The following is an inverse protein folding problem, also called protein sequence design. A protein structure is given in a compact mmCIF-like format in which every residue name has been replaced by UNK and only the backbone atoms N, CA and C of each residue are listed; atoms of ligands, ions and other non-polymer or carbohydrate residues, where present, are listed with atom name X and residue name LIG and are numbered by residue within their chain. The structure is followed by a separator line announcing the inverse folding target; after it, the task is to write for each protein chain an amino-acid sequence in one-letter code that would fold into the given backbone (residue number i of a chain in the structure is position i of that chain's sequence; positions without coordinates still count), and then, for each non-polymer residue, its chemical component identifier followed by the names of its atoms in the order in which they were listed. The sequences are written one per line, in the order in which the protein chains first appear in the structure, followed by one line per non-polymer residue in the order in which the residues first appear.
data_IF_591593995308
#
_entry.id   IF_591593995308
#
_cell.length_a   1.000
_cell.length_b   1.000
_cell.length_c   1.000
_cell.angle_alpha   90.00
_cell.angle_beta   90.00
_cell.angle_gamma   90.00
#
_symmetry.space_group_name_H-M   'P 1'
#
loop_
_entity.id
_entity.type
_entity.pdbx_description
1 polymer ?
#
# COMPACT_ATOMS: atom_id res chain seq x y z
N UNK A 1 1.37 16.14 65.00
CA UNK A 1 0.91 16.91 63.69
C UNK A 1 1.97 16.70 63.00
N UNK A 2 1.58 16.81 61.59
CA UNK A 2 2.67 15.82 60.57
C UNK A 2 3.63 14.86 60.52
N UNK A 3 3.32 14.07 58.92
CA UNK A 3 4.03 12.84 58.53
C UNK A 3 2.99 12.26 57.78
N UNK A 4 3.78 12.18 56.39
CA UNK A 4 3.96 12.64 55.46
C UNK A 4 3.50 12.77 54.24
N UNK A 5 3.44 13.67 53.54
CA UNK A 5 2.74 13.79 51.76
C UNK A 5 3.14 12.85 51.03
N UNK A 6 2.37 12.08 50.38
CA UNK A 6 2.65 11.13 49.42
C UNK A 6 2.86 11.66 48.51
N UNK A 7 4.37 11.39 47.83
CA UNK A 7 4.81 11.84 46.26
C UNK A 7 4.39 10.38 45.44
N UNK A 8 3.65 10.66 44.68
CA UNK A 8 3.45 9.72 43.60
C UNK A 8 4.01 9.96 42.05
N UNK A 9 5.59 9.85 42.51
CA UNK A 9 6.76 9.65 41.06
C UNK A 9 6.17 8.57 40.58
N UNK A 10 5.48 9.47 39.24
CA UNK A 10 5.27 8.20 38.36
C UNK A 10 6.78 8.14 37.26
N UNK A 11 7.81 7.23 37.58
CA UNK A 11 9.05 7.23 36.84
C UNK A 11 8.50 6.26 35.56
N UNK A 12 8.34 6.96 34.31
CA UNK A 12 8.78 6.19 32.97
C UNK A 12 8.95 4.60 32.87
N UNK A 13 7.92 4.65 31.47
CA UNK A 13 8.54 3.32 31.04
C UNK A 13 8.22 3.72 29.60
N UNK A 14 8.30 4.46 28.95
CA UNK A 14 8.02 4.11 27.36
C UNK A 14 9.28 3.52 26.61
N UNK A 15 8.54 2.41 26.35
CA UNK A 15 9.38 1.52 25.58
C UNK A 15 10.02 1.79 24.51
N UNK A 16 10.71 2.41 23.31
CA UNK A 16 11.05 2.86 22.01
C UNK A 16 10.88 0.89 21.29
N UNK A 17 9.71 1.09 21.04
CA UNK A 17 9.23 0.05 19.51
C UNK A 17 10.38 0.28 18.62
N UNK A 18 11.60 -0.45 18.70
CA UNK A 18 12.54 -0.61 17.78
C UNK A 18 12.11 -1.70 16.50
N UNK A 19 11.17 -1.31 15.83
CA UNK A 19 10.16 -2.00 14.42
C UNK A 19 11.85 -2.39 13.73
N UNK A 20 12.52 -3.45 13.85
CA UNK A 20 13.63 -3.84 13.08
C UNK A 20 12.99 -4.43 11.93
N UNK A 21 12.63 -3.67 10.45
CA UNK A 21 12.48 -4.30 9.54
C UNK A 21 13.62 -5.39 8.98
N UNK A 22 13.57 -6.48 8.48
CA UNK A 22 13.94 -7.05 7.76
C UNK A 22 14.59 -7.07 6.13
N UNK A 23 16.04 -6.92 6.46
CA UNK A 23 16.69 -6.26 4.81
C UNK A 23 16.09 -8.00 4.25
N UNK A 24 15.35 -8.65 3.60
CA UNK A 24 15.80 -9.51 2.59
C UNK A 24 15.55 -8.66 1.23
N UNK A 25 16.78 -8.62 0.46
CA UNK A 25 17.11 -8.98 -1.16
C UNK A 25 18.43 -8.73 -1.01
N UNK A 26 19.05 -9.84 -1.32
CA UNK A 26 20.35 -10.45 -2.57
C UNK A 26 19.84 -11.14 -2.87
N UNK A 27 19.15 -11.39 -4.05
CA UNK A 27 20.01 -12.50 -5.02
C UNK A 27 20.02 -11.52 -6.77
N UNK A 28 21.33 -12.03 -6.98
CA UNK A 28 21.09 -11.61 -8.05
C UNK A 28 20.25 -12.58 -9.55
N UNK A 29 19.66 -12.13 -9.89
CA UNK A 29 19.36 -12.30 -11.21
C UNK A 29 18.97 -11.76 -12.20
N UNK A 30 20.34 -11.42 -13.16
CA UNK A 30 20.08 -10.86 -14.38
C UNK A 30 18.81 -10.86 -15.47
N UNK A 31 17.94 -9.93 -15.07
CA UNK A 31 16.81 -9.39 -15.40
C UNK A 31 17.20 -9.07 -17.29
N UNK A 32 17.09 -9.32 -18.28
CA UNK A 32 17.10 -8.72 -19.59
C UNK A 32 15.74 -7.69 -19.65
N UNK A 33 16.50 -6.48 -19.42
CA UNK A 33 15.42 -5.22 -19.70
C UNK A 33 14.39 -5.11 -20.47
N UNK A 34 13.48 -5.39 -20.77
CA UNK A 34 12.50 -4.76 -20.83
C UNK A 34 12.42 -3.11 -21.18
N UNK A 35 13.49 -2.14 -21.74
CA UNK A 35 13.32 -1.17 -21.09
C UNK A 35 11.60 0.02 -21.14
N UNK A 36 10.70 -0.33 -20.57
CA UNK A 36 9.59 0.43 -19.75
C UNK A 36 10.60 1.92 -19.48
N UNK A 37 11.19 2.81 -20.33
CA UNK A 37 11.39 4.20 -20.20
C UNK A 37 10.02 4.60 -18.79
N UNK A 38 10.43 4.86 -18.06
CA UNK A 38 9.40 5.80 -17.27
C UNK A 38 10.18 6.88 -16.04
N UNK A 39 11.20 7.83 -16.89
CA UNK A 39 11.88 8.48 -15.86
C UNK A 39 11.67 10.16 -16.61
N UNK A 40 11.28 10.66 -15.54
CA UNK A 40 10.90 12.37 -15.29
C UNK A 40 9.94 12.86 -16.72
N UNK A 41 8.55 13.78 -16.09
CA UNK A 41 8.61 14.30 -16.12
C UNK A 41 6.44 15.15 -15.45
N UNK A 42 6.74 15.89 -14.78
CA UNK A 42 5.22 16.29 -14.80
C UNK A 42 4.62 16.85 -15.89
N UNK A 43 3.94 15.71 -17.26
CA UNK A 43 3.39 16.26 -17.47
C UNK A 43 1.99 16.07 -18.19
N UNK A 44 0.34 17.51 -18.24
CA UNK A 44 -0.57 16.76 -18.51
C UNK A 44 -1.05 15.45 -18.64
N UNK A 45 -1.35 14.67 -17.96
CA UNK A 45 -1.52 12.82 -18.54
C UNK A 45 -3.08 13.47 -19.40
N UNK A 46 -2.73 13.42 -21.21
CA UNK A 46 -3.18 12.93 -22.30
C UNK A 46 -2.73 12.53 -23.56
N UNK A 47 -2.27 11.21 -23.12
CA UNK A 47 -1.99 10.34 -24.54
C UNK A 47 -2.49 8.91 -23.61
N UNK A 48 -3.80 8.39 -24.81
CA UNK A 48 -4.00 7.50 -25.59
C UNK A 48 -2.78 6.29 -25.91
N UNK A 49 -3.01 5.34 -24.54
CA UNK A 49 -2.47 3.89 -24.81
C UNK A 49 -3.60 3.44 -24.69
N UNK A 50 -4.14 2.92 -26.05
CA UNK A 50 -5.29 1.25 -26.01
C UNK A 50 -5.04 0.29 -24.65
N UNK A 51 -4.94 0.43 -23.96
CA UNK A 51 -5.17 -0.79 -22.73
C UNK A 51 -6.62 -0.28 -22.19
N UNK A 52 -7.44 -0.98 -22.56
CA UNK A 52 -8.76 -1.28 -21.55
C UNK A 52 -8.16 -1.28 -20.47
N UNK A 53 -8.35 0.12 -19.62
CA UNK A 53 -8.10 -0.15 -18.27
C UNK A 53 -9.80 -0.01 -18.06
N UNK A 54 -10.28 -1.25 -17.42
CA UNK A 54 -11.91 -0.69 -16.80
C UNK A 54 -12.00 0.18 -15.86
N UNK A 55 -11.81 1.08 -16.18
CA UNK A 55 -12.72 2.62 -15.28
C UNK A 55 -13.21 1.75 -13.99
N UNK A 56 -14.29 0.95 -14.58
CA UNK A 56 -15.09 0.61 -13.71
C UNK A 56 -14.40 -0.66 -12.72
N UNK A 57 -13.39 -1.42 -12.98
CA UNK A 57 -12.61 -2.13 -12.17
C UNK A 57 -11.89 -1.23 -11.66
N UNK A 58 -11.07 -0.14 -11.70
CA UNK A 58 -10.49 0.83 -10.84
C UNK A 58 -11.40 1.60 -9.65
N UNK A 59 -12.45 1.82 -10.07
CA UNK A 59 -13.79 2.69 -9.53
C UNK A 59 -14.19 1.59 -8.10
N UNK A 60 -14.64 0.36 -8.55
CA UNK A 60 -14.92 -1.03 -7.93
C UNK A 60 -13.52 -1.26 -6.40
N UNK A 61 -12.56 -1.23 -7.26
CA UNK A 61 -11.51 -1.66 -6.46
C UNK A 61 -11.33 -0.56 -4.82
N UNK A 62 -11.09 0.82 -5.49
CA UNK A 62 -11.23 1.86 -4.55
C UNK A 62 -11.77 2.41 -3.81
N UNK A 63 -13.18 1.85 -4.34
CA UNK A 63 -14.64 1.70 -3.27
C UNK A 63 -14.25 0.76 -2.17
N UNK A 64 -14.03 -0.43 -2.31
CA UNK A 64 -13.74 -1.54 -1.68
C UNK A 64 -12.99 -1.03 -0.50
N UNK A 65 -11.95 -0.72 -1.33
CA UNK A 65 -10.39 0.07 -0.26
C UNK A 65 -10.79 0.87 0.70
N UNK A 66 -11.39 1.63 0.25
CA UNK A 66 -12.17 2.75 1.21
C UNK A 66 -12.84 2.92 2.47
N UNK A 67 -13.95 1.62 1.74
CA UNK A 67 -15.24 0.89 2.73
C UNK A 67 -14.47 0.36 3.66
N UNK A 68 -13.47 -1.06 3.50
CA UNK A 68 -12.61 -1.54 4.50
C UNK A 68 -11.45 -0.98 5.39
N UNK A 69 -11.02 0.12 4.65
CA UNK A 69 -9.37 0.90 5.11
C UNK A 69 -9.44 0.61 6.84
N UNK A 70 -10.99 0.96 7.32
CA UNK A 70 -11.05 0.83 8.89
C UNK A 70 -10.71 -0.15 9.40
N UNK A 71 -10.48 -1.10 9.41
CA UNK A 71 -10.44 -2.67 9.81
C UNK A 71 -9.37 -3.06 9.16
N UNK A 72 -8.33 -3.42 10.14
CA UNK A 72 -6.88 -4.16 9.80
C UNK A 72 -7.04 -5.58 9.63
N UNK A 73 -8.06 -6.11 9.23
CA UNK A 73 -8.26 -7.57 8.43
C UNK A 73 -9.35 -7.35 7.71
N UNK A 74 -9.98 -6.61 7.05
CA UNK A 74 -10.88 -6.38 6.47
C UNK A 74 -10.99 -6.20 4.87
N UNK A 75 -9.96 -5.32 4.79
CA UNK A 75 -9.55 -5.00 3.48
C UNK A 75 -9.14 -5.89 2.47
N UNK A 76 -7.85 -7.05 3.00
CA UNK A 76 -7.04 -8.35 1.54
C UNK A 76 -8.12 -9.18 1.65
N UNK A 77 -9.12 -9.18 2.45
CA UNK A 77 -10.66 -10.35 2.32
C UNK A 77 -11.52 -10.12 1.32
N UNK A 78 -11.89 -8.83 1.52
CA UNK A 78 -12.63 -7.58 0.86
C UNK A 78 -11.96 -7.68 -0.28
N UNK A 79 -11.21 -7.68 -0.95
CA UNK A 79 -9.53 -7.31 -1.99
C UNK A 79 -10.15 -8.96 -3.05
N UNK A 80 -10.02 -9.67 -2.02
CA UNK A 80 -10.45 -11.40 -2.81
C UNK A 80 -11.52 -11.56 -3.10
N UNK A 81 -12.46 -11.16 -2.77
CA UNK A 81 -13.85 -10.93 -3.05
C UNK A 81 -14.26 -10.33 -4.01
N UNK A 82 -13.72 -9.10 -4.67
CA UNK A 82 -13.81 -8.45 -5.53
C UNK A 82 -14.01 -9.52 -6.79
N UNK A 83 -12.84 -10.06 -7.01
CA UNK A 83 -12.49 -11.35 -7.68
C UNK A 83 -11.94 -10.40 -9.26
N UNK A 84 -11.47 -9.32 -9.63
CA UNK A 84 -10.98 -8.42 -10.27
C UNK A 84 -9.38 -8.97 -10.52
N UNK A 85 -9.51 -9.36 -11.91
CA UNK A 85 -7.28 -9.62 -12.16
C UNK A 85 -7.10 -8.40 -12.17
N UNK A 86 -5.80 -8.40 -11.06
CA UNK A 86 -4.60 -7.11 -11.27
C UNK A 86 -4.22 -7.92 -12.01
N UNK A 87 -3.64 -6.05 -12.63
CA UNK A 87 -2.68 -5.65 -14.12
C UNK A 87 -2.08 -4.72 -13.47
N UNK A 88 -0.80 -4.54 -13.98
CA UNK A 88 0.07 -3.32 -13.46
C UNK A 88 -0.85 -2.24 -13.49
N UNK A 89 -1.21 -1.72 -14.77
CA UNK A 89 -1.97 -0.01 -15.46
C UNK A 89 -2.71 -0.04 -13.84
N UNK A 90 -3.73 -1.14 -13.79
CA UNK A 90 -4.93 -0.98 -12.79
C UNK A 90 -4.56 -0.91 -11.29
N UNK A 91 -3.50 -1.44 -10.79
CA UNK A 91 -2.49 -1.65 -9.63
C UNK A 91 -1.87 0.74 -9.65
N UNK A 92 -1.62 0.76 -10.41
CA UNK A 92 -0.91 2.36 -10.64
C UNK A 92 -2.47 2.95 -10.18
N UNK A 93 -3.07 3.25 -11.59
CA UNK A 93 -4.37 3.66 -11.58
C UNK A 93 -4.65 4.05 -9.61
N UNK A 94 -5.40 2.70 -9.11
CA UNK A 94 -5.83 2.31 -8.01
C UNK A 94 -5.06 3.33 -6.76
N UNK A 95 -3.84 3.40 -6.75
CA UNK A 95 -2.65 4.28 -6.32
C UNK A 95 -2.10 5.59 -6.36
N UNK A 96 -2.57 5.89 -7.96
CA UNK A 96 -2.96 7.69 -8.28
C UNK A 96 -4.41 8.37 -7.10
N UNK A 97 -5.43 7.00 -7.06
CA UNK A 97 -6.38 7.68 -6.29
C UNK A 97 -6.51 7.49 -4.53
N UNK A 98 -5.31 6.84 -4.27
CA UNK A 98 -5.01 6.86 -3.31
C UNK A 98 -3.64 7.44 -2.23
N UNK A 99 -3.22 8.46 -3.56
CA UNK A 99 -1.97 9.16 -3.34
C UNK A 99 -1.91 9.96 -2.47
N UNK A 100 -3.33 10.20 -1.18
CA UNK A 100 -3.18 10.89 0.39
C UNK A 100 -3.19 10.43 1.08
N UNK A 101 -4.03 9.11 1.22
CA UNK A 101 -3.91 7.83 2.10
C UNK A 101 -2.82 7.09 2.07
N UNK A 102 -1.29 7.58 2.54
CA UNK A 102 -0.11 6.63 2.18
C UNK A 102 -0.14 5.25 3.01
N UNK A 103 -0.95 5.24 4.31
CA UNK A 103 -0.86 3.98 4.82
C UNK A 103 -1.73 2.81 3.95
N UNK A 104 -3.05 3.45 3.29
CA UNK A 104 -4.16 2.82 2.80
C UNK A 104 -3.11 1.84 1.74
N UNK A 105 -2.62 3.17 0.39
CA UNK A 105 -1.60 2.77 -0.39
C UNK A 105 -0.98 1.86 -0.65
N UNK A 106 0.11 1.46 0.65
CA UNK A 106 1.18 0.98 0.89
C UNK A 106 0.56 -0.57 1.06
N UNK A 107 -0.51 -0.58 2.36
CA UNK A 107 -1.36 -1.85 2.26
C UNK A 107 -1.56 -2.43 1.34
N UNK A 108 -2.66 -1.98 0.77
CA UNK A 108 -3.06 -2.22 -1.27
C UNK A 108 -2.25 -2.22 -1.77
N UNK A 109 -0.87 -1.85 -2.29
CA UNK A 109 0.06 -2.05 -2.46
C UNK A 109 0.93 -3.79 -2.39
N UNK A 110 1.18 -4.13 -0.77
CA UNK A 110 1.68 -5.12 -0.52
C UNK A 110 0.79 -6.54 -0.59
N UNK A 111 -0.76 -5.80 -0.49
CA UNK A 111 -1.60 -7.00 -1.03
C UNK A 111 -1.63 -7.43 -2.21
N UNK A 112 -1.27 -6.37 -3.74
CA UNK A 112 -1.28 -7.08 -5.04
C UNK A 112 0.16 -7.68 -5.21
N UNK A 113 1.46 -7.13 -4.44
CA UNK A 113 2.33 -8.08 -4.46
C UNK A 113 2.27 -9.22 -4.37
N UNK A 114 1.63 -9.69 -3.76
CA UNK A 114 1.36 -11.29 -3.18
C UNK A 114 0.01 -12.20 -4.15
N UNK A 115 -0.34 -11.62 -4.91
CA UNK A 115 -1.48 -12.05 -6.39
C UNK A 115 -0.54 -12.54 -7.06
N UNK A 116 -0.83 -14.23 -7.60
CA UNK A 116 0.00 -15.18 -8.51
C UNK A 116 0.17 -14.27 -9.44
N UNK A 117 -0.68 -13.47 -10.27
CA UNK A 117 -0.80 -13.23 -11.56
C UNK A 117 -0.37 -11.45 -11.75
N UNK A 118 0.43 -11.16 -10.69
CA UNK A 118 0.98 -10.00 -10.38
C UNK A 118 2.43 -9.90 -10.05
N UNK A 119 3.41 -10.21 -11.15
CA UNK A 119 4.72 -9.90 -10.87
C UNK A 119 5.03 -8.56 -11.58
N UNK A 120 5.83 -8.30 -10.37
CA UNK A 120 6.52 -6.53 -10.76
C UNK A 120 7.50 -6.41 -11.75
#
# INVERSE_FOLDING_TARGET
KSSLHHHHHHHHYLMPLSVKFPSVFQSPVAARVATCLFCSKTVAFNQSSDCDMNIDDADKLYKTIMDSSNQEHNMERALDQVGIKLTPTLVVEVLHRLRFEEKVAFRFFTWAGHQEYYAH
#
